data_IF_052197012721
#
_entry.id   IF_052197012721
#
_cell.length_a   1.000
_cell.length_b   1.000
_cell.length_c   1.000
_cell.angle_alpha   90.00
_cell.angle_beta   90.00
_cell.angle_gamma   90.00
#
_symmetry.space_group_name_H-M   'P 1'
#
loop_
_entity.id
_entity.type
_entity.pdbx_description
1 polymer ?
#
# COMPACT_ATOMS: atom_id res chain seq x y z
N UNK A 1 36.90 -29.11 -11.54
CA UNK A 1 35.99 -27.88 -12.07
C UNK A 1 34.64 -28.17 -11.46
N UNK A 2 33.94 -27.22 -10.72
CA UNK A 2 32.67 -26.95 -10.42
C UNK A 2 32.30 -25.52 -11.03
N UNK A 3 31.18 -25.62 -11.73
CA UNK A 3 30.63 -24.44 -12.42
C UNK A 3 30.00 -24.21 -11.40
N UNK A 4 29.95 -22.88 -10.75
CA UNK A 4 28.98 -21.78 -9.93
C UNK A 4 28.24 -21.13 -11.50
N UNK A 5 27.21 -22.01 -11.35
CA UNK A 5 26.07 -21.16 -12.06
C UNK A 5 25.69 -19.85 -11.35
N UNK A 6 26.03 -19.13 -11.05
CA UNK A 6 25.23 -18.14 -11.14
C UNK A 6 24.15 -17.36 -11.75
N UNK A 7 23.07 -18.20 -11.74
CA UNK A 7 22.27 -17.57 -12.51
C UNK A 7 21.60 -16.07 -12.16
N UNK A 8 21.88 -15.39 -13.46
CA UNK A 8 21.67 -13.85 -13.31
C UNK A 8 20.00 -13.56 -13.40
N UNK A 9 19.39 -13.74 -11.70
CA UNK A 9 18.00 -13.16 -11.69
C UNK A 9 17.93 -12.28 -12.73
N UNK A 10 17.54 -12.60 -13.74
CA UNK A 10 17.47 -10.88 -15.07
C UNK A 10 16.12 -9.95 -14.70
N UNK A 11 16.01 -9.20 -14.73
CA UNK A 11 14.86 -8.88 -14.80
C UNK A 11 14.71 -7.73 -16.35
N UNK A 12 14.09 -8.63 -17.38
CA UNK A 12 13.83 -8.16 -18.63
C UNK A 12 13.05 -6.96 -18.43
N UNK A 13 13.14 -5.74 -19.27
CA UNK A 13 11.82 -4.75 -19.24
C UNK A 13 11.65 -5.05 -20.53
N UNK A 14 9.63 -5.14 -20.91
CA UNK A 14 9.62 -5.51 -22.43
C UNK A 14 8.80 -4.12 -22.76
N UNK A 15 8.38 -3.47 -21.57
CA UNK A 15 7.35 -2.16 -22.24
C UNK A 15 7.61 -1.15 -21.06
N UNK A 16 7.49 -0.04 -21.20
CA UNK A 16 7.09 1.41 -20.19
C UNK A 16 6.55 2.10 -20.83
N UNK A 17 4.87 2.64 -20.11
CA UNK A 17 4.13 3.29 -20.80
C UNK A 17 3.64 4.13 -19.43
N UNK A 18 2.65 4.99 -20.07
CA UNK A 18 2.24 5.80 -19.01
C UNK A 18 0.81 5.77 -19.58
N UNK A 19 -0.08 5.12 -18.08
CA UNK A 19 -1.85 5.13 -18.46
C UNK A 19 -2.50 6.61 -17.36
N UNK A 20 -3.08 7.30 -18.67
CA UNK A 20 -3.94 8.34 -17.85
C UNK A 20 -5.20 7.24 -17.52
N UNK A 21 -5.97 8.60 -16.52
CA UNK A 21 -7.61 8.39 -16.32
C UNK A 21 -8.01 8.62 -18.06
N UNK A 22 -9.55 7.75 -18.17
CA UNK A 22 -10.31 8.02 -19.14
C UNK A 22 -10.83 9.30 -19.42
N UNK A 23 -10.72 9.62 -20.56
CA UNK A 23 -11.61 11.55 -21.00
C UNK A 23 -12.84 11.89 -20.48
N UNK A 24 -13.23 10.88 -20.09
CA UNK A 24 -14.85 11.36 -19.74
C UNK A 24 -15.12 12.02 -18.67
N UNK A 25 -15.31 13.54 -18.81
CA UNK A 25 -16.03 14.25 -17.30
C UNK A 25 -15.49 14.24 -16.27
N UNK A 26 -14.09 14.43 -16.35
CA UNK A 26 -13.05 14.21 -14.49
C UNK A 26 -12.96 16.04 -14.41
N UNK A 27 -13.71 16.81 -15.62
CA UNK A 27 -14.15 18.13 -15.54
C UNK A 27 -14.87 18.92 -14.20
N UNK A 28 -15.23 17.72 -13.89
CA UNK A 28 -16.54 18.43 -12.75
C UNK A 28 -16.05 17.53 -11.16
N UNK A 29 -15.00 16.99 -10.90
CA UNK A 29 -14.31 16.61 -10.52
C UNK A 29 -13.15 17.56 -9.41
N UNK A 30 -12.27 18.40 -8.49
CA UNK A 30 -11.57 19.13 -7.94
C UNK A 30 -10.55 18.56 -8.42
N UNK A 31 -9.57 19.79 -9.56
CA UNK A 31 -8.42 19.08 -9.73
C UNK A 31 -6.97 19.00 -8.55
N UNK A 32 -7.42 19.87 -7.25
CA UNK A 32 -6.27 19.48 -5.68
C UNK A 32 -7.44 19.59 -5.08
N UNK A 33 -6.95 18.22 -4.17
CA UNK A 33 -7.51 17.97 -2.90
C UNK A 33 -6.43 18.15 -1.77
N UNK A 34 -6.83 19.21 -0.88
CA UNK A 34 -5.80 19.73 0.41
C UNK A 34 -5.68 18.87 1.25
N UNK A 35 -4.04 18.59 1.62
CA UNK A 35 -3.79 17.23 3.04
C UNK A 35 -4.89 17.92 4.23
N UNK A 36 -5.66 16.62 5.26
CA UNK A 36 -5.53 16.97 6.06
C UNK A 36 -4.53 16.96 7.27
N UNK A 37 -4.86 16.68 8.64
CA UNK A 37 -4.23 16.32 9.94
C UNK A 37 -3.72 15.02 9.85
N UNK A 38 -4.69 14.20 9.17
CA UNK A 38 -4.26 12.38 9.29
C UNK A 38 -3.61 12.29 8.39
N UNK A 39 -3.32 13.06 7.29
CA UNK A 39 -2.35 12.73 6.09
C UNK A 39 -1.03 13.20 6.02
N UNK A 40 -0.69 14.04 6.78
CA UNK A 40 0.04 14.12 7.59
C UNK A 40 1.54 13.44 7.96
N UNK A 41 1.12 12.32 8.91
CA UNK A 41 1.88 11.48 9.22
C UNK A 41 2.77 10.72 8.21
N UNK A 42 1.63 10.88 6.91
CA UNK A 42 2.41 9.98 5.68
C UNK A 42 2.88 10.92 4.64
N UNK A 43 3.27 12.18 4.90
CA UNK A 43 3.75 13.22 4.03
C UNK A 43 5.70 12.77 3.55
N UNK A 44 6.16 11.99 4.73
CA UNK A 44 7.18 11.38 4.84
C UNK A 44 7.69 9.89 4.86
N UNK A 45 6.69 9.32 5.19
CA UNK A 45 7.04 7.94 5.33
C UNK A 45 7.21 7.52 3.93
N UNK A 46 7.76 6.29 4.05
CA UNK A 46 8.41 4.89 2.42
C UNK A 46 6.77 4.57 2.00
N UNK A 47 6.90 4.34 0.35
CA UNK A 47 5.83 4.18 -0.66
C UNK A 47 5.32 2.52 0.30
N UNK A 48 4.25 2.49 0.20
CA UNK A 48 3.68 1.06 0.55
C UNK A 48 3.77 0.23 -0.73
N UNK A 49 4.81 -0.88 -0.82
CA UNK A 49 4.42 -2.10 -1.68
C UNK A 49 3.60 -3.04 -1.32
N UNK A 50 2.80 -3.42 -2.56
CA UNK A 50 1.92 -4.35 -2.68
C UNK A 50 2.01 -5.62 -3.86
N UNK A 51 2.52 -6.65 -3.51
CA UNK A 51 2.67 -7.71 -4.69
C UNK A 51 1.91 -8.93 -4.99
N UNK A 52 0.89 -8.84 -5.88
CA UNK A 52 -0.12 -10.20 -6.14
C UNK A 52 -0.20 -11.25 -6.82
N UNK A 53 0.64 -12.07 -6.83
CA UNK A 53 0.93 -13.15 -7.53
C UNK A 53 -0.08 -14.24 -7.83
N UNK A 54 0.29 -14.73 -9.50
CA UNK A 54 -1.35 -15.30 -10.22
C UNK A 54 -0.71 -16.59 -11.36
N UNK A 55 -1.07 -17.75 -10.45
CA UNK A 55 -0.70 -18.52 -12.01
C UNK A 55 -0.92 -18.36 -13.50
N UNK A 56 -0.27 -18.53 -14.47
CA UNK A 56 -0.58 -17.81 -16.01
C UNK A 56 0.26 -18.90 -16.15
N UNK A 57 -0.26 -19.90 -17.18
CA UNK A 57 0.11 -20.83 -17.78
C UNK A 57 0.53 -20.52 -19.27
N UNK A 58 0.75 -19.50 -19.76
CA UNK A 58 0.51 -19.14 -20.94
C UNK A 58 1.96 -18.22 -20.74
N UNK A 59 2.64 -18.07 -22.70
CA UNK A 59 3.74 -17.48 -23.13
C UNK A 59 3.40 -15.71 -22.39
N UNK A 60 4.94 -15.34 -22.95
CA UNK A 60 4.76 -13.96 -22.72
C UNK A 60 4.13 -13.11 -23.53
N UNK A 61 4.08 -14.05 -24.88
CA UNK A 61 3.28 -13.28 -26.30
C UNK A 61 1.92 -13.58 -26.19
N UNK A 62 1.40 -14.49 -25.46
CA UNK A 62 0.11 -14.31 -25.24
C UNK A 62 -0.82 -13.34 -24.36
N UNK A 63 0.32 -13.18 -23.03
CA UNK A 63 -0.17 -11.77 -22.41
C UNK A 63 -0.33 -10.59 -23.42
N UNK A 64 1.26 -10.18 -23.63
CA UNK A 64 1.33 -9.21 -24.59
C UNK A 64 0.60 -8.49 -25.21
N UNK A 65 -0.05 -10.16 -26.07
CA UNK A 65 -1.41 -9.64 -27.28
C UNK A 65 -2.58 -9.41 -26.82
N UNK A 66 -3.23 -10.23 -26.14
CA UNK A 66 -4.17 -11.07 -25.45
C UNK A 66 -4.58 -10.15 -24.21
N UNK A 67 -3.77 -9.88 -23.51
CA UNK A 67 -4.35 -9.55 -22.22
C UNK A 67 -3.68 -8.11 -21.59
N UNK A 68 -2.95 -7.95 -21.87
CA UNK A 68 -2.17 -6.19 -21.40
C UNK A 68 -2.38 -5.04 -22.26
N UNK A 69 -3.73 -5.30 -23.39
CA UNK A 69 -4.20 -3.92 -24.35
C UNK A 69 -5.28 -3.80 -23.03
N UNK A 70 -6.23 -5.20 -22.87
CA UNK A 70 -7.63 -5.21 -21.69
C UNK A 70 -7.21 -4.18 -20.51
N UNK A 71 -5.82 -4.84 -20.08
CA UNK A 71 -5.42 -4.02 -18.66
C UNK A 71 -5.00 -2.36 -18.47
N UNK A 72 -4.51 -1.91 -19.47
CA UNK A 72 -4.60 -0.86 -19.58
C UNK A 72 -5.20 -0.05 -19.83
N UNK A 73 -6.71 -0.77 -20.76
CA UNK A 73 -7.79 0.12 -21.10
C UNK A 73 -8.57 0.20 -19.46
N UNK A 74 -8.57 -1.40 -18.70
CA UNK A 74 -9.31 -0.99 -17.60
C UNK A 74 -8.46 -0.33 -16.75
N UNK A 75 -7.15 -0.31 -16.39
CA UNK A 75 -6.77 0.68 -15.68
C UNK A 75 -6.80 2.04 -15.86
N UNK A 76 -7.16 2.73 -16.94
CA UNK A 76 -7.42 3.94 -17.28
C UNK A 76 -8.83 3.99 -16.99
N UNK A 77 -9.87 3.23 -17.35
CA UNK A 77 -11.30 3.18 -16.73
C UNK A 77 -11.27 3.18 -15.08
N UNK A 78 -10.54 2.90 -14.35
CA UNK A 78 -10.63 2.84 -12.78
C UNK A 78 -9.77 3.93 -12.22
N UNK A 79 -8.64 4.62 -13.32
CA UNK A 79 -8.11 5.96 -12.90
C UNK A 79 -9.00 7.19 -13.00
N UNK A 80 -10.15 6.72 -13.90
CA UNK A 80 -11.30 7.66 -13.98
C UNK A 80 -11.91 7.59 -12.67
N UNK A 81 -11.78 6.76 -11.67
CA UNK A 81 -12.87 6.97 -10.70
C UNK A 81 -11.55 7.38 -9.29
N UNK A 82 -10.67 7.39 -9.37
CA UNK A 82 -9.09 7.47 -8.48
C UNK A 82 -8.21 8.34 -8.84
N UNK A 83 -8.60 9.53 -9.66
CA UNK A 83 -8.19 10.12 -10.53
C UNK A 83 -6.73 10.88 -9.91
N UNK A 84 -6.88 11.11 -8.10
CA UNK A 84 -5.86 11.84 -7.75
C UNK A 84 -4.28 10.78 -7.59
N UNK A 85 -4.81 9.14 -8.04
CA UNK A 85 -3.70 8.34 -7.81
C UNK A 85 -2.71 8.76 -9.32
N UNK A 86 -3.34 9.02 -10.62
CA UNK A 86 -2.82 9.28 -11.38
C UNK A 86 -1.92 11.00 -11.52
N UNK A 87 -1.86 11.77 -9.83
CA UNK A 87 -1.28 13.19 -10.16
C UNK A 87 -0.09 12.81 -9.30
N UNK A 88 -0.04 14.08 -8.71
CA UNK A 88 1.28 14.01 -7.70
C UNK A 88 0.82 14.64 -6.19
N UNK A 89 1.42 14.94 -5.31
CA UNK A 89 1.63 15.71 -3.91
C UNK A 89 2.96 16.57 -4.53
N UNK A 90 2.21 17.81 -3.81
CA UNK A 90 2.68 19.08 -4.25
C UNK A 90 2.58 20.42 -2.61
N UNK A 91 3.80 21.39 -2.47
CA UNK A 91 3.15 22.45 -1.83
C UNK A 91 1.94 23.24 -3.07
N UNK A 92 0.56 23.61 -1.87
CA UNK A 92 0.01 24.09 -2.30
C UNK A 92 0.62 25.99 -2.87
N UNK A 93 0.56 26.09 -4.29
CA UNK A 93 0.60 27.51 -4.56
C UNK A 93 -0.44 28.99 -4.03
N UNK A 94 -1.18 28.37 -3.28
CA UNK A 94 -2.02 29.06 -2.53
C UNK A 94 -1.75 29.49 -1.20
N UNK A 95 -0.75 28.59 -0.31
CA UNK A 95 -0.35 28.45 0.86
C UNK A 95 1.45 27.76 1.36
N UNK A 96 2.28 28.86 1.44
CA UNK A 96 3.65 28.22 1.85
C UNK A 96 3.72 27.14 2.59
N UNK A 97 2.87 26.44 3.34
CA UNK A 97 2.98 25.59 4.69
C UNK A 97 1.93 24.36 4.47
N UNK A 98 1.05 24.47 3.15
CA UNK A 98 -0.23 23.32 2.74
C UNK A 98 0.90 22.85 1.74
N UNK A 99 -0.03 21.26 1.38
CA UNK A 99 0.80 20.43 0.43
C UNK A 99 -0.52 19.97 0.29
N UNK A 100 -1.08 19.52 -0.99
CA UNK A 100 -1.94 18.78 -1.80
C UNK A 100 -2.18 18.19 -2.58
N UNK A 101 -2.39 17.21 -2.74
CA UNK A 101 -3.14 15.89 -4.21
C UNK A 101 -3.15 16.69 -5.31
N UNK A 102 -2.58 16.87 -6.19
CA UNK A 102 -3.04 17.48 -7.27
C UNK A 102 -3.23 16.74 -8.94
N UNK A 103 -3.86 16.83 -9.96
CA UNK A 103 -4.04 16.08 -11.13
C UNK A 103 -4.39 17.03 -11.97
N UNK A 104 -2.97 17.42 -12.58
CA UNK A 104 -3.34 17.94 -14.34
C UNK A 104 -3.66 16.96 -15.46
N UNK A 105 -4.37 17.60 -16.12
CA UNK A 105 -4.75 16.93 -17.50
C UNK A 105 -3.42 16.64 -18.10
N UNK A 106 -3.37 14.90 -18.86
CA UNK A 106 -2.28 14.79 -18.92
C UNK A 106 -1.00 14.15 -18.13
N UNK A 107 -1.37 13.82 -16.41
CA UNK A 107 -1.33 13.40 -15.65
C UNK A 107 -1.43 11.71 -15.84
N UNK A 108 -0.44 10.62 -15.38
CA UNK A 108 -0.02 9.46 -15.64
C UNK A 108 0.18 8.62 -14.62
N UNK A 109 -0.22 7.07 -14.71
CA UNK A 109 0.75 5.74 -13.58
C UNK A 109 1.20 5.94 -14.95
N UNK A 110 2.60 5.46 -14.39
CA UNK A 110 3.59 4.67 -14.87
C UNK A 110 3.29 3.11 -14.67
N UNK A 111 3.29 2.10 -15.86
CA UNK A 111 3.37 1.42 -15.97
C UNK A 111 4.77 0.25 -16.76
N UNK A 112 5.38 -0.14 -15.91
CA UNK A 112 5.85 -1.34 -16.58
C UNK A 112 5.56 -2.64 -16.52
N UNK A 113 5.87 -3.27 -17.64
CA UNK A 113 6.29 -5.00 -18.26
C UNK A 113 7.23 -5.13 -18.14
N UNK A 114 7.73 -6.11 -17.28
CA UNK A 114 8.95 -6.78 -17.36
C UNK A 114 8.97 -8.35 -17.55
N UNK A 115 9.79 -9.02 -17.65
CA UNK A 115 9.72 -10.30 -17.69
C UNK A 115 10.68 -11.11 -16.77
N UNK A 116 10.81 -12.39 -16.23
CA UNK A 116 12.01 -12.60 -15.19
C UNK A 116 11.79 -14.56 -15.17
N UNK A 117 13.36 -14.54 -15.06
CA UNK A 117 13.25 -16.15 -15.05
C UNK A 117 13.26 -16.51 -13.27
N UNK A 118 13.14 -15.82 -12.60
CA UNK A 118 12.76 -16.39 -11.20
C UNK A 118 11.91 -17.26 -10.71
N UNK A 119 11.88 -17.77 -9.65
CA UNK A 119 11.16 -19.37 -9.64
C UNK A 119 9.63 -19.08 -9.15
N UNK A 120 8.82 -19.39 -10.36
CA UNK A 120 7.74 -18.87 -9.42
C UNK A 120 6.79 -19.07 -8.18
N UNK A 121 7.16 -20.98 -8.66
CA UNK A 121 6.65 -21.16 -7.44
C UNK A 121 7.39 -21.52 -5.94
N UNK A 122 8.80 -21.08 -6.03
CA UNK A 122 9.23 -20.46 -4.96
C UNK A 122 8.77 -19.19 -4.56
N UNK A 123 8.24 -18.73 -5.16
CA UNK A 123 7.80 -16.54 -4.94
C UNK A 123 6.63 -17.15 -4.11
N UNK A 124 5.12 -18.11 -5.05
CA UNK A 124 4.16 -18.33 -4.67
C UNK A 124 4.06 -19.40 -2.85
N UNK A 125 4.99 -19.71 -2.40
CA UNK A 125 5.56 -20.68 -1.09
C UNK A 125 5.23 -19.73 0.05
N UNK A 126 4.86 -20.62 1.26
CA UNK A 126 5.03 -19.76 2.13
C UNK A 126 6.38 -19.36 3.33
N UNK A 127 7.09 -20.34 2.46
CA UNK A 127 8.43 -20.92 3.40
C UNK A 127 9.24 -19.12 3.06
N UNK A 128 10.85 -19.31 4.19
CA UNK A 128 11.39 -18.09 4.23
C UNK A 128 11.81 -17.81 2.76
N UNK A 129 11.93 -16.65 2.12
CA UNK A 129 12.64 -16.48 1.03
C UNK A 129 13.08 -14.98 0.89
N UNK A 130 14.23 -14.56 0.19
CA UNK A 130 14.92 -13.24 0.45
C UNK A 130 14.14 -12.32 -0.01
N UNK A 131 14.20 -11.23 0.49
CA UNK A 131 13.65 -10.13 0.53
C UNK A 131 13.65 -9.16 -0.91
N UNK A 132 14.67 -9.41 -1.48
CA UNK A 132 15.29 -8.93 -2.90
C UNK A 132 14.46 -9.69 -3.60
N UNK A 133 14.06 -10.76 -3.92
CA UNK A 133 13.59 -11.52 -5.25
C UNK A 133 11.82 -10.50 -5.15
N UNK A 134 11.27 -10.48 -4.20
CA UNK A 134 10.00 -9.62 -3.79
C UNK A 134 10.25 -8.48 -4.11
N UNK A 135 11.32 -7.60 -3.55
CA UNK A 135 11.01 -6.35 -3.84
C UNK A 135 11.59 -6.06 -5.49
N UNK A 136 12.33 -6.90 -5.97
CA UNK A 136 12.38 -6.57 -7.62
C UNK A 136 11.05 -6.60 -8.89
N UNK A 137 9.81 -7.13 -7.64
CA UNK A 137 8.98 -7.38 -8.43
C UNK A 137 7.96 -5.81 -8.27
N UNK A 138 8.12 -5.39 -7.49
CA UNK A 138 7.39 -4.16 -7.14
C UNK A 138 8.11 -2.71 -8.00
N UNK A 139 7.30 -2.06 -8.42
CA UNK A 139 8.07 -0.25 -8.95
C UNK A 139 8.52 0.29 -7.93
N UNK A 140 9.18 0.71 -8.19
CA UNK A 140 9.60 2.76 -7.58
C UNK A 140 8.92 3.35 -7.75
N UNK A 141 9.05 4.19 -6.91
CA UNK A 141 8.25 5.60 -7.44
C UNK A 141 9.43 6.54 -7.42
N UNK A 142 9.77 7.35 -8.56
CA UNK A 142 10.35 7.77 -9.44
C UNK A 142 10.86 9.37 -7.61
N UNK A 143 12.02 9.27 -7.20
CA UNK A 143 12.28 10.46 -6.15
C UNK A 143 12.58 11.42 -7.20
N UNK A 144 11.12 12.67 -7.41
CA UNK A 144 11.02 13.78 -7.77
C UNK A 144 11.70 14.84 -6.93
N UNK A 145 11.46 15.90 -7.73
CA UNK A 145 11.35 17.63 -6.57
C UNK A 145 10.45 16.83 -5.46
N UNK A 146 10.71 17.82 -3.90
CA UNK A 146 9.40 17.78 -3.48
C UNK A 146 8.21 17.82 -4.05
N UNK A 147 7.78 19.28 -4.88
CA UNK A 147 6.80 19.66 -5.56
C UNK A 147 6.00 18.83 -6.83
N UNK A 148 7.02 17.72 -6.70
CA UNK A 148 6.51 16.40 -8.03
C UNK A 148 6.30 15.07 -7.99
N UNK A 149 5.98 15.08 -6.24
CA UNK A 149 5.97 13.49 -6.27
C UNK A 149 5.06 12.16 -6.41
N UNK A 150 5.75 11.27 -7.00
CA UNK A 150 4.01 10.68 -7.78
C UNK A 150 3.45 9.60 -7.03
N UNK A 151 2.48 9.66 -7.00
CA UNK A 151 1.56 9.17 -6.13
C UNK A 151 1.40 7.30 -6.12
N UNK A 152 1.12 6.94 -7.55
CA UNK A 152 1.06 5.39 -7.93
C UNK A 152 2.08 5.10 -9.01
N UNK A 153 2.94 3.76 -8.74
CA UNK A 153 3.34 3.16 -9.82
C UNK A 153 2.68 1.73 -10.10
N UNK A 154 2.92 1.03 -11.27
CA UNK A 154 3.06 -0.37 -11.41
C UNK A 154 3.81 -1.47 -12.12
N UNK A 155 3.91 -2.39 -11.86
CA UNK A 155 4.42 -3.30 -12.61
C UNK A 155 4.02 -4.33 -12.72
N UNK A 156 3.57 -5.41 -13.98
CA UNK A 156 3.59 -6.64 -14.09
C UNK A 156 4.51 -7.37 -14.97
N UNK A 157 4.83 -8.22 -13.59
CA UNK A 157 6.43 -9.37 -14.17
C UNK A 157 6.02 -10.29 -14.37
N UNK A 158 6.08 -10.68 -15.24
CA UNK A 158 6.05 -12.31 -16.80
C UNK A 158 7.08 -13.19 -16.02
N UNK A 159 6.04 -14.57 -15.60
CA UNK A 159 7.18 -15.69 -15.14
C UNK A 159 6.66 -16.57 -16.46
N UNK A 160 7.35 -16.65 -17.19
CA UNK A 160 6.70 -17.24 -18.68
C UNK A 160 6.68 -19.26 -18.78
N UNK A 161 5.10 -19.37 -18.76
CA UNK A 161 4.18 -20.70 -18.58
C UNK A 161 4.26 -20.45 -17.62
N UNK A 162 4.07 -20.15 -16.37
CA UNK A 162 4.00 -20.16 -15.05
C UNK A 162 3.12 -19.38 -14.25
N UNK A 163 2.97 -18.30 -14.70
CA UNK A 163 2.82 -16.62 -13.36
C UNK A 163 3.30 -15.55 -14.00
N UNK A 164 2.28 -14.79 -13.78
CA UNK A 164 2.26 -12.93 -13.60
C UNK A 164 2.54 -12.39 -11.79
N UNK A 165 3.12 -11.95 -11.99
CA UNK A 165 3.27 -10.58 -10.60
C UNK A 165 2.97 -9.57 -10.96
N UNK A 166 1.74 -8.92 -10.15
CA UNK A 166 1.23 -7.42 -10.14
C UNK A 166 1.91 -6.63 -9.07
N UNK A 167 2.86 -5.67 -9.20
CA UNK A 167 3.74 -5.13 -7.99
C UNK A 167 3.17 -3.60 -8.07
N UNK A 168 2.53 -3.36 -6.91
CA UNK A 168 1.74 -1.92 -6.64
C UNK A 168 3.06 -0.82 -6.35
N UNK A 169 3.31 0.62 -6.04
CA UNK A 169 4.03 1.31 -4.80
C UNK A 169 3.17 2.49 -5.06
N UNK A 170 2.71 3.01 -3.64
CA UNK A 170 1.62 4.10 -3.45
C UNK A 170 2.22 4.84 -2.28
N UNK A 171 2.39 5.93 -2.85
CA UNK A 171 2.22 6.82 -1.76
C UNK A 171 1.41 6.63 -0.64
N UNK A 172 1.77 6.62 0.68
CA UNK A 172 0.53 6.55 1.76
C UNK A 172 -0.26 7.54 1.83
N UNK A 173 0.43 8.62 1.38
CA UNK A 173 -0.57 10.29 1.77
C UNK A 173 -1.76 10.36 0.65
N UNK A 174 -1.78 9.35 -0.60
CA UNK A 174 -2.53 9.10 -1.37
C UNK A 174 -3.85 8.40 -1.24
N UNK A 175 -4.01 7.21 -0.08
CA UNK A 175 -4.65 6.18 0.18
C UNK A 175 -4.84 5.37 1.13
N UNK A 176 -5.10 5.14 2.09
CA UNK A 176 -4.95 4.01 3.07
C UNK A 176 -5.44 2.63 2.65
N UNK A 177 -5.27 1.66 3.55
CA UNK A 177 -5.33 0.26 2.91
C UNK A 177 -6.80 -0.03 2.50
N UNK A 178 -8.05 0.37 3.09
CA UNK A 178 -8.54 0.67 2.64
C UNK A 178 -9.28 1.02 0.97
N UNK A 179 -8.59 2.46 0.74
CA UNK A 179 -8.93 2.89 -0.77
C UNK A 179 -7.72 2.37 -1.73
N UNK A 180 -6.70 2.29 -1.55
CA UNK A 180 -5.62 0.82 -1.86
C UNK A 180 -6.66 0.15 -2.16
N UNK A 181 -7.07 -0.53 -1.37
CA UNK A 181 -7.46 -2.16 -1.89
C UNK A 181 -8.91 -1.91 -2.80
N UNK A 182 -9.44 -1.03 -2.42
CA UNK A 182 -10.89 -0.32 -3.18
C UNK A 182 -10.67 -0.04 -4.67
N UNK A 183 -9.29 0.87 -5.13
CA UNK A 183 -8.84 1.13 -6.29
C UNK A 183 -8.51 -0.64 -7.10
N UNK A 184 -7.60 -1.20 -6.44
CA UNK A 184 -7.21 -2.94 -6.43
C UNK A 184 -8.15 -3.35 -7.31
N UNK A 185 -9.70 -3.53 -6.34
CA UNK A 185 -10.56 -4.22 -6.54
C UNK A 185 -11.80 -3.46 -7.82
N UNK A 186 -11.51 -2.39 -7.66
CA UNK A 186 -11.98 -1.70 -8.92
C UNK A 186 -11.36 -1.53 -10.35
N UNK A 187 -10.50 -1.94 -10.63
CA UNK A 187 -9.35 -1.85 -11.95
C UNK A 187 -9.66 -3.82 -11.58
N UNK A 188 -9.74 -4.42 -11.01
CA UNK A 188 -9.65 -6.00 -11.41
C UNK A 188 -11.57 -6.44 -11.88
N UNK A 189 -12.37 -5.78 -11.09
CA UNK A 189 -13.31 -5.66 -11.64
C UNK A 189 -13.78 -5.45 -13.35
N UNK A 190 -13.17 -4.29 -13.71
CA UNK A 190 -13.16 -3.40 -14.86
C UNK A 190 -12.52 -3.88 -15.84
N UNK A 191 -11.16 -4.60 -15.53
CA UNK A 191 -10.42 -5.97 -16.77
C UNK A 191 -11.40 -6.96 -16.74
N UNK A 192 -11.96 -7.67 -15.38
CA UNK A 192 -13.21 -8.73 -15.83
C UNK A 192 -13.68 -8.58 -16.46
N UNK A 193 -14.59 -7.00 -16.45
CA UNK A 193 -15.64 -6.96 -17.68
C UNK A 193 -15.43 -6.45 -18.46
N UNK A 194 -13.79 -6.24 -18.73
CA UNK A 194 -13.95 -5.99 -20.80
C UNK A 194 -14.29 -4.64 -20.94
N UNK A 195 -14.16 -3.65 -19.63
CA UNK A 195 -15.05 -2.09 -20.27
C UNK A 195 -16.13 -2.03 -20.13
N UNK A 196 -16.80 -3.47 -20.23
CA UNK A 196 -18.37 -3.24 -19.93
C UNK A 196 -19.03 -2.90 -19.05
N UNK A 197 -20.05 -2.39 -18.62
CA UNK A 197 -20.53 -1.70 -17.63
C UNK A 197 -20.34 -2.80 -16.23
N UNK A 198 -19.66 -2.54 -15.32
CA UNK A 198 -19.31 -3.40 -14.35
C UNK A 198 -20.22 -2.80 -13.36
N UNK A 199 -20.75 -3.08 -11.59
CA UNK A 199 -21.21 -3.10 -10.90
C UNK A 199 -19.57 -2.28 -9.90
N UNK A 200 -19.61 -0.83 -10.90
CA UNK A 200 -17.83 -0.25 -10.49
C UNK A 200 -18.69 0.26 -8.81
N UNK A 201 -17.75 -0.35 -8.03
CA UNK A 201 -18.07 0.36 -6.74
C UNK A 201 -18.24 1.78 -6.24
N UNK A 202 -19.51 2.24 -5.30
CA UNK A 202 -19.17 3.59 -5.33
C UNK A 202 -18.12 4.49 -5.20
N UNK A 203 -18.41 5.53 -6.27
CA UNK A 203 -17.23 6.49 -6.12
C UNK A 203 -16.84 7.10 -4.75
N UNK A 204 -15.28 6.89 -5.06
CA UNK A 204 -14.66 7.54 -4.14
C UNK A 204 -15.04 9.15 -3.73
N UNK A 205 -15.37 9.40 -1.75
CA UNK A 205 -15.70 11.22 -1.86
C UNK A 205 -14.27 11.64 -1.93
N UNK A 206 -13.91 12.40 -2.65
CA UNK A 206 -13.11 13.88 -2.44
C UNK A 206 -13.36 14.64 -1.58
N UNK A 207 -14.71 14.94 -1.04
CA UNK A 207 -15.10 16.03 -0.32
C UNK A 207 -13.89 15.90 1.06
N UNK A 208 -13.25 17.08 0.98
CA UNK A 208 -11.88 17.05 2.38
C UNK A 208 -12.71 17.61 3.30
N UNK A 209 -14.03 18.44 3.25
CA UNK A 209 -14.41 19.20 3.99
C UNK A 209 -15.04 18.70 5.09
N UNK A 210 -15.42 17.50 5.06
CA UNK A 210 -15.53 16.76 6.37
C UNK A 210 -14.73 16.54 7.35
N UNK A 211 -13.65 16.60 7.08
CA UNK A 211 -12.91 16.78 8.38
C UNK A 211 -12.47 18.07 8.39
N UNK A 212 -12.93 18.80 9.75
CA UNK A 212 -12.63 19.65 10.68
C UNK A 212 -11.46 19.55 11.16
N UNK A 213 -11.33 20.79 11.04
CA UNK A 213 -9.40 21.03 11.95
C UNK A 213 -9.58 22.55 12.81
N UNK A 214 -10.09 22.96 13.63
CA UNK A 214 -10.61 23.78 14.73
C UNK A 214 -9.45 23.99 15.63
N UNK A 215 -8.47 23.14 15.76
CA UNK A 215 -7.39 23.53 16.69
C UNK A 215 -6.05 23.74 15.46
N UNK A 216 -6.05 23.43 14.20
CA UNK A 216 -4.83 23.70 13.69
C UNK A 216 -3.86 22.49 13.87
N UNK A 217 -4.53 21.49 13.87
CA UNK A 217 -3.96 20.18 14.00
C UNK A 217 -2.51 19.64 12.60
N UNK A 218 -2.84 20.69 11.59
CA UNK A 218 -2.49 20.06 10.66
C UNK A 218 -1.54 20.96 10.61
N UNK A 219 -1.13 22.09 11.14
CA UNK A 219 -0.02 22.95 10.81
C UNK A 219 1.11 22.38 12.55
N UNK A 220 0.38 22.10 13.58
CA UNK A 220 0.98 21.32 14.70
C UNK A 220 1.92 19.92 14.32
N UNK A 221 1.05 19.13 13.67
CA UNK A 221 1.76 17.67 13.24
C UNK A 221 2.91 17.74 11.86
N UNK A 222 2.84 18.77 11.30
CA UNK A 222 3.59 19.37 10.14
C UNK A 222 4.81 19.75 11.00
N UNK A 223 4.71 20.78 12.06
CA UNK A 223 5.85 21.28 12.59
C UNK A 223 6.37 20.12 13.25
N UNK A 224 6.01 19.70 14.08
CA UNK A 224 6.59 18.24 14.87
C UNK A 224 6.99 17.32 13.60
N UNK A 225 6.59 16.74 12.72
CA UNK A 225 6.94 15.91 11.77
C UNK A 225 8.78 16.72 10.73
N UNK A 226 8.64 17.98 10.88
CA UNK A 226 9.47 19.09 10.37
C UNK A 226 10.57 18.47 11.14
N UNK A 227 10.22 19.30 12.42
CA UNK A 227 11.18 18.95 14.04
C UNK A 227 12.14 17.60 13.78
N UNK A 228 11.06 16.03 13.57
CA UNK A 228 11.45 14.94 13.96
C UNK A 228 12.26 14.62 12.72
N UNK A 229 12.17 15.49 11.42
CA UNK A 229 13.33 15.17 10.40
C UNK A 229 14.51 15.52 10.09
N UNK A 230 14.73 16.94 10.86
CA UNK A 230 15.21 17.69 11.36
C UNK A 230 16.54 17.05 12.29
N UNK A 231 15.90 16.51 13.00
CA UNK A 231 16.35 16.41 14.56
C UNK A 231 17.08 14.56 13.73
N UNK A 232 17.01 14.35 12.97
CA UNK A 232 17.42 12.32 11.96
C UNK A 232 16.69 11.33 13.76
N UNK A 233 15.17 11.99 14.14
CA UNK A 233 15.00 10.81 14.74
C UNK A 233 14.08 9.75 13.72
N UNK A 234 14.23 8.64 14.01
CA UNK A 234 13.63 7.26 13.28
C UNK A 234 12.18 6.82 14.38
N UNK A 235 11.73 7.41 15.26
CA UNK A 235 10.99 7.02 15.88
C UNK A 235 9.27 7.00 15.72
N UNK A 236 9.09 7.55 14.43
CA UNK A 236 7.30 8.42 14.24
C UNK A 236 7.57 8.35 12.63
N UNK A 237 8.50 8.41 11.80
CA UNK A 237 8.31 7.63 10.04
C UNK A 237 8.73 6.36 10.25
N UNK A 238 8.28 5.78 10.21
CA UNK A 238 8.14 4.33 9.41
C UNK A 238 9.31 4.07 8.53
N UNK A 239 10.48 3.93 8.93
CA UNK A 239 12.02 4.11 8.70
C UNK A 239 11.92 3.69 7.14
N UNK A 240 12.53 4.44 6.50
CA UNK A 240 12.96 4.12 5.17
C UNK A 240 13.61 2.87 5.27
N UNK A 241 13.61 1.57 4.61
CA UNK A 241 14.04 0.39 4.57
C UNK A 241 15.30 0.41 3.92
N UNK A 242 16.21 1.99 4.51
CA UNK A 242 17.50 2.25 3.55
C UNK A 242 18.87 1.22 4.15
N UNK A 243 18.49 0.57 5.37
CA UNK A 243 19.57 -0.22 5.76
C UNK A 243 18.84 -1.33 6.40
N UNK A 244 17.91 -2.08 5.49
CA UNK A 244 17.67 -3.00 6.46
C UNK A 244 18.72 -4.27 5.68
N UNK A 245 19.30 -5.16 6.49
CA UNK A 245 20.26 -6.14 6.51
C UNK A 245 20.13 -6.57 5.24
N UNK A 246 21.12 -7.42 4.44
CA UNK A 246 21.33 -7.42 3.28
C UNK A 246 20.68 -8.86 3.28
N UNK A 247 20.16 -9.49 4.14
CA UNK A 247 19.92 -11.07 4.54
C UNK A 247 18.07 -11.12 5.13
N UNK A 248 17.73 -10.07 4.94
CA UNK A 248 16.42 -10.19 5.28
C UNK A 248 15.41 -10.91 4.36
N UNK A 249 14.25 -11.57 4.98
CA UNK A 249 13.91 -12.65 4.41
C UNK A 249 11.75 -12.71 4.78
N UNK A 250 11.39 -13.15 3.70
CA UNK A 250 9.70 -12.65 4.14
C UNK A 250 9.11 -14.20 3.81
N UNK A 251 8.68 -14.52 5.17
CA UNK A 251 7.97 -15.89 5.38
C UNK A 251 6.43 -15.28 5.28
N UNK A 252 5.41 -16.36 5.08
CA UNK A 252 3.93 -16.87 5.54
C UNK A 252 3.61 -17.18 6.83
N UNK A 253 3.54 -17.00 8.10
CA UNK A 253 2.48 -17.62 8.97
C UNK A 253 0.92 -18.14 8.62
N UNK A 254 0.23 -18.92 8.55
CA UNK A 254 -1.03 -19.00 8.76
C UNK A 254 -1.70 -19.57 10.40
N UNK A 255 -2.67 -18.78 10.68
CA UNK A 255 -3.23 -19.34 11.64
C UNK A 255 -4.92 -20.12 11.50
N UNK A 256 -4.84 -21.21 11.66
CA UNK A 256 -5.89 -21.62 11.21
C UNK A 256 -7.57 -21.39 12.16
N UNK A 257 -9.06 -21.39 11.22
CA UNK A 257 -9.98 -21.43 12.23
C UNK A 257 -9.58 -22.60 13.81
N UNK A 258 -9.09 -23.44 13.39
CA UNK A 258 -9.48 -24.46 14.62
C UNK A 258 -8.37 -23.73 15.61
N UNK A 259 -7.27 -23.23 15.67
CA UNK A 259 -5.94 -22.24 16.31
C UNK A 259 -6.76 -21.30 17.15
N UNK A 260 -7.52 -20.41 15.99
CA UNK A 260 -7.93 -19.05 16.47
C UNK A 260 -8.86 -19.38 17.75
N UNK A 261 -9.55 -20.28 17.42
CA UNK A 261 -10.68 -20.63 18.12
C UNK A 261 -10.16 -21.31 19.20
N UNK A 262 -9.38 -22.48 19.74
CA UNK A 262 -8.59 -22.33 20.84
C UNK A 262 -7.68 -21.27 21.42
N UNK A 263 -7.38 -20.25 21.02
CA UNK A 263 -6.91 -19.04 21.17
C UNK A 263 -7.94 -18.59 22.11
N UNK A 264 -9.24 -17.95 21.36
CA UNK A 264 -10.04 -17.61 22.03
C UNK A 264 -10.78 -18.41 23.11
N UNK A 265 -11.05 -19.23 23.26
CA UNK A 265 -11.25 -20.39 24.06
C UNK A 265 -10.15 -20.45 25.56
N UNK A 266 -8.97 -20.24 25.18
CA UNK A 266 -8.14 -19.99 26.44
C UNK A 266 -8.30 -18.73 26.89
N UNK A 267 -8.43 -17.65 25.68
CA UNK A 267 -8.46 -16.40 26.62
C UNK A 267 -10.00 -16.23 27.52
N UNK A 268 -10.90 -16.59 26.74
CA UNK A 268 -12.02 -17.01 27.92
C UNK A 268 -11.94 -17.56 29.43
N UNK A 269 -11.24 -18.63 29.53
CA UNK A 269 -11.02 -19.41 30.56
C UNK A 269 -10.40 -18.45 31.57
N UNK A 270 -9.53 -17.17 31.69
CA UNK A 270 -9.09 -16.66 32.09
C UNK A 270 -9.42 -15.65 32.47
N UNK A 271 -10.04 -15.09 31.86
CA UNK A 271 -11.18 -13.68 31.72
C UNK A 271 -12.48 -13.68 31.51
N UNK A 272 -13.63 -13.30 32.45
CA UNK A 272 -14.79 -13.73 31.85
C UNK A 272 -15.64 -12.50 30.75
N UNK A 273 -15.16 -11.11 31.12
CA UNK A 273 -15.17 -9.79 30.57
C UNK A 273 -14.58 -9.73 28.92
N UNK A 274 -13.93 -10.03 28.86
CA UNK A 274 -13.23 -10.00 27.24
C UNK A 274 -14.05 -9.74 25.88
N UNK A 275 -14.60 -9.02 25.48
CA UNK A 275 -14.60 -9.58 24.12
C UNK A 275 -13.70 -9.92 23.02
N UNK A 276 -13.08 -10.74 22.72
CA UNK A 276 -12.13 -11.13 21.91
C UNK A 276 -12.02 -11.48 20.39
N UNK A 277 -11.59 -10.85 19.55
CA UNK A 277 -12.51 -10.38 18.05
C UNK A 277 -11.00 -11.83 17.72
N UNK A 278 -11.18 -12.05 16.71
CA UNK A 278 -10.35 -12.75 16.06
C UNK A 278 -9.16 -11.88 15.76
N UNK A 279 -8.88 -10.52 15.62
CA UNK A 279 -7.94 -9.89 15.50
C UNK A 279 -7.11 -9.30 16.36
N UNK A 280 -8.06 -9.65 17.68
CA UNK A 280 -7.11 -9.11 19.39
C UNK A 280 -6.28 -10.07 19.21
N UNK A 281 -6.74 -11.72 18.99
CA UNK A 281 -6.29 -13.13 19.40
C UNK A 281 -4.87 -13.08 18.76
N UNK A 282 -5.05 -12.88 17.40
CA UNK A 282 -4.09 -13.01 16.50
C UNK A 282 -2.92 -12.16 16.87
N UNK A 283 -3.12 -10.64 17.00
CA UNK A 283 -2.15 -9.99 16.88
C UNK A 283 -1.51 -10.52 18.28
N UNK A 284 -2.31 -10.65 19.42
CA UNK A 284 -1.64 -11.20 20.92
C UNK A 284 -0.93 -12.38 20.75
N UNK A 285 -0.96 -13.16 19.83
CA UNK A 285 -0.43 -14.59 19.67
C UNK A 285 0.83 -14.04 19.00
N UNK A 286 0.77 -13.24 17.81
CA UNK A 286 1.87 -12.63 17.19
C UNK A 286 2.70 -11.88 17.87
N UNK A 287 2.35 -10.89 18.26
CA UNK A 287 3.63 -10.38 19.74
C UNK A 287 4.26 -10.85 20.10
N UNK A 288 3.10 -12.17 21.38
CA UNK A 288 3.90 -12.76 22.03
C UNK A 288 5.22 -13.51 21.24
N UNK A 289 5.31 -14.07 20.10
CA UNK A 289 6.33 -14.62 19.06
C UNK A 289 7.35 -13.40 18.84
N UNK A 290 7.30 -12.26 18.46
CA UNK A 290 7.72 -11.67 18.22
C UNK A 290 8.66 -11.12 19.51
N UNK A 291 8.26 -11.30 20.17
CA UNK A 291 8.56 -10.42 22.10
C UNK A 291 9.85 -11.72 22.28
N UNK A 292 9.59 -12.84 22.00
CA UNK A 292 10.07 -13.87 22.56
C UNK A 292 11.35 -14.53 21.22
N UNK A 293 10.86 -14.17 20.43
CA UNK A 293 12.23 -14.23 18.85
C UNK A 293 13.52 -13.03 19.29
N UNK A 294 12.46 -12.23 19.33
CA UNK A 294 14.00 -11.16 19.59
C UNK A 294 14.82 -10.71 20.97
N UNK A 295 14.49 -11.83 22.18
CA UNK A 295 14.79 -11.91 23.26
C UNK A 295 15.30 -10.94 24.15
N UNK A 296 14.63 -9.51 24.25
CA UNK A 296 14.45 -8.44 24.45
C UNK A 296 14.72 -8.45 26.06
N UNK A 297 15.14 -7.91 26.69
CA UNK A 297 15.78 -7.87 28.21
C UNK A 297 14.24 -7.51 28.98
N UNK A 298 14.17 -8.08 30.47
CA UNK A 298 12.77 -7.72 31.20
C UNK A 298 12.94 -7.23 31.13
N UNK A 299 13.72 -5.74 31.38
CA UNK A 299 13.54 -4.35 31.68
C UNK A 299 13.29 -3.32 30.89
N UNK A 300 13.17 -4.08 29.07
CA UNK A 300 13.07 -3.27 28.20
C UNK A 300 11.47 -2.99 28.21
N UNK A 301 10.54 -1.90 27.64
CA UNK A 301 9.02 -2.03 27.09
C UNK A 301 9.38 -2.07 25.54
N UNK A 302 8.41 -3.14 25.21
CA UNK A 302 8.29 -3.30 23.96
C UNK A 302 6.77 -2.72 23.69
N UNK A 303 6.38 -1.78 22.14
CA UNK A 303 5.18 -1.37 21.99
C UNK A 303 4.59 -2.52 20.61
N UNK A 304 3.42 -2.54 20.69
CA UNK A 304 2.75 -3.15 19.49
C UNK A 304 1.86 -1.79 19.11
N UNK A 305 1.94 -1.67 17.56
CA UNK A 305 1.19 -0.60 17.20
C UNK A 305 0.25 -1.12 16.19
N UNK A 306 -0.77 -0.95 15.85
CA UNK A 306 -2.11 -1.44 14.99
C UNK A 306 -2.60 -0.06 14.67
N UNK A 307 -3.30 0.17 13.49
CA UNK A 307 -3.77 0.76 12.82
C UNK A 307 -5.46 0.98 12.84
N UNK A 308 -6.25 1.97 13.13
CA UNK A 308 -7.92 1.89 13.05
C UNK A 308 -8.02 2.43 12.39
N UNK A 309 -9.07 1.95 11.83
CA UNK A 309 -10.00 2.88 10.70
C UNK A 309 -10.81 4.06 11.78
N UNK A 310 -11.20 5.41 11.37
CA UNK A 310 -11.92 6.03 11.82
C UNK A 310 -13.20 6.91 11.63
N UNK A 311 -13.46 6.44 9.91
CA UNK A 311 -14.70 6.91 8.91
C UNK A 311 -15.78 6.83 9.92
N UNK A 312 -16.61 5.75 10.54
CA UNK A 312 -17.15 5.40 11.73
C UNK A 312 -17.84 5.74 12.89
N UNK A 313 -16.27 6.53 13.45
CA UNK A 313 -16.00 7.11 14.92
C UNK A 313 -16.14 8.37 14.67
N UNK A 314 -15.81 8.87 13.72
CA UNK A 314 -15.81 10.42 13.66
C UNK A 314 -17.59 11.02 13.65
N UNK A 315 -17.62 12.40 14.14
CA UNK A 315 -18.73 13.16 14.58
C UNK A 315 -19.07 14.47 13.58
N UNK A 316 -20.11 14.55 12.37
CA UNK A 316 -20.31 13.17 11.86
C UNK A 316 -19.51 12.28 11.33
N UNK A 317 -20.14 11.01 10.80
CA UNK A 317 -19.24 9.78 10.58
C UNK A 317 -18.71 10.57 8.83
N UNK A 318 -18.19 10.16 8.34
CA UNK A 318 -17.82 10.20 6.66
C UNK A 318 -17.95 8.34 6.42
N UNK A 319 -18.22 9.10 4.73
CA UNK A 319 -18.55 7.90 4.18
C UNK A 319 -17.82 6.80 3.97
N UNK A 320 -17.78 5.51 3.74
CA UNK A 320 -16.90 4.46 3.89
C UNK A 320 -15.69 4.77 2.49
N UNK A 321 -16.23 5.50 1.44
CA UNK A 321 -15.51 5.64 0.57
C UNK A 321 -14.80 6.67 0.52
N UNK A 322 -14.94 7.74 1.56
CA UNK A 322 -13.81 9.10 1.99
C UNK A 322 -12.71 8.16 1.91
N UNK A 323 -11.75 9.34 1.18
CA UNK A 323 -10.43 8.87 0.63
C UNK A 323 -9.50 9.88 1.83
N UNK A 324 -9.28 8.93 2.67
CA UNK A 324 -8.32 9.36 4.19
C UNK A 324 -7.50 8.33 4.70
N UNK A 325 -6.47 8.44 5.48
CA UNK A 325 -5.53 7.87 6.34
C UNK A 325 -5.81 8.04 7.98
N UNK A 326 -7.01 7.38 8.13
CA UNK A 326 -7.56 7.50 9.60
C UNK A 326 -7.16 6.62 10.10
N UNK A 327 -5.93 6.77 11.31
CA UNK A 327 -5.07 6.05 11.73
C UNK A 327 -4.90 6.41 13.48
N UNK A 328 -5.38 5.34 14.07
CA UNK A 328 -4.91 5.71 15.75
C UNK A 328 -3.71 4.97 16.02
N UNK A 329 -2.64 5.07 16.67
CA UNK A 329 -1.45 4.03 17.07
C UNK A 329 -1.70 3.73 18.43
N UNK A 330 -2.08 2.70 18.74
CA UNK A 330 -2.55 2.13 20.34
C UNK A 330 -1.14 1.22 20.49
N UNK A 331 -0.57 1.63 21.70
CA UNK A 331 0.30 0.82 22.32
C UNK A 331 0.25 0.11 23.31
N UNK A 332 0.62 -0.92 23.40
CA UNK A 332 0.41 -1.83 24.47
C UNK A 332 1.82 -2.35 25.09
N UNK A 333 1.60 -1.67 26.68
CA UNK A 333 3.32 -1.91 27.45
C UNK A 333 2.86 -2.68 27.93
N UNK A 334 4.05 -3.99 28.26
CA UNK A 334 3.95 -5.25 28.88
C UNK A 334 4.28 -4.49 30.37
N UNK A 335 4.00 -5.10 31.34
CA UNK A 335 4.43 -5.06 32.55
C UNK A 335 5.11 -6.15 33.12
#
# INVERSE_FOLDING_TARGET
>A
MASSSSSHDSMKVLEQSRVSPSPASITQQPASLPLTFFDILWLYSSPVERLFLYPFPHSTVVFTESYLPNLKSSLSLALHHFYPLAGKLRRSPDSADQYELHYAEGDSVSLTVAETDLDFLDLVGYHARHSSKLSSLVPRLPQLDDDNRPLLAIQVTLFPDHGIGIGFTVHHIACDGFNSTHFIKSWASSCKSRGHVSLVPPASSFDRSAIVDPCNLYSEFLGDMNSFIADNNPVLVPAAVESAPSNLVHATFTLTPDRIEGLKALVRSKAISFNCSTFVVSCAYLWTCIVKARGYPADKTAHFTFAVDWRKRLQPPTPDTYLVTVWEVVSQRRR
#
